data_IF_311538236978
#
_entry.id   IF_311538236978
#
_cell.length_a   1.000
_cell.length_b   1.000
_cell.length_c   1.000
_cell.angle_alpha   90.00
_cell.angle_beta   90.00
_cell.angle_gamma   90.00
#
_symmetry.space_group_name_H-M   'P 1'
#
loop_
_entity.id
_entity.type
_entity.pdbx_description
1 polymer ?
#
# COMPACT_ATOMS: atom_id res chain seq x y z
N UNK A 1 6.10 13.86 -9.10
CA UNK A 1 5.20 13.11 -8.09
C UNK A 1 5.48 11.61 -8.45
N UNK A 2 4.99 10.72 -7.56
CA UNK A 2 5.98 9.37 -8.05
C UNK A 2 4.50 8.55 -7.59
N UNK A 3 4.40 7.64 -7.88
CA UNK A 3 3.25 6.45 -8.20
C UNK A 3 4.09 5.38 -7.70
N UNK A 4 2.63 4.78 -6.92
CA UNK A 4 3.34 3.18 -6.46
C UNK A 4 2.25 2.27 -6.62
N UNK A 5 2.33 1.03 -7.23
CA UNK A 5 1.44 -0.09 -7.66
C UNK A 5 1.80 -0.95 -6.97
N UNK A 6 0.99 -1.51 -6.07
CA UNK A 6 1.20 -2.92 -5.31
C UNK A 6 -0.18 -4.27 -5.28
N UNK A 7 0.33 -5.25 -5.66
CA UNK A 7 -0.13 -6.32 -5.39
C UNK A 7 0.04 -7.09 -4.44
N UNK A 8 -0.76 -7.42 -3.67
CA UNK A 8 -0.73 -8.87 -2.10
C UNK A 8 -1.64 -9.87 -2.46
N UNK A 9 -1.14 -10.95 -2.17
CA UNK A 9 -2.45 -11.93 -2.51
C UNK A 9 -2.13 -12.65 -0.99
N UNK A 10 -3.27 -12.25 -0.35
CA UNK A 10 -3.67 -12.89 0.93
C UNK A 10 -3.75 -14.42 1.16
N UNK A 11 -2.78 -14.89 1.99
CA UNK A 11 -2.84 -16.07 2.27
C UNK A 11 -4.23 -17.05 2.88
N UNK A 12 -4.17 -18.49 2.14
CA UNK A 12 -5.70 -18.92 2.58
C UNK A 12 -5.91 -18.53 3.90
N UNK A 13 -7.77 -18.34 3.98
CA UNK A 13 -8.09 -18.12 5.26
C UNK A 13 -7.82 -16.83 5.50
N UNK A 14 -6.87 -16.04 4.99
CA UNK A 14 -6.30 -14.61 5.72
C UNK A 14 -6.88 -13.27 5.30
N UNK A 15 -8.16 -13.51 4.17
CA UNK A 15 -8.13 -11.81 3.55
C UNK A 15 -8.95 -10.99 5.05
N UNK A 16 -9.53 -11.37 6.02
CA UNK A 16 -10.13 -10.49 6.60
C UNK A 16 -8.57 -9.70 7.77
N UNK A 17 -8.09 -10.89 7.86
CA UNK A 17 -6.64 -9.93 8.77
C UNK A 17 -6.15 -9.24 7.74
N UNK A 18 -6.23 -9.03 6.47
CA UNK A 18 -4.91 -8.37 5.54
C UNK A 18 -6.17 -7.32 4.97
N UNK A 19 -7.42 -7.30 5.08
CA UNK A 19 -8.30 -5.97 5.31
C UNK A 19 -7.96 -5.21 5.72
N UNK A 20 -8.27 -5.85 7.06
CA UNK A 20 -8.08 -4.62 8.64
C UNK A 20 -6.61 -4.41 8.43
N UNK A 21 -5.30 -4.66 8.65
CA UNK A 21 -4.06 -4.30 8.43
C UNK A 21 -4.05 -3.33 7.37
N UNK A 22 -4.85 -3.41 5.96
CA UNK A 22 -5.01 -2.41 4.84
C UNK A 22 -5.70 -1.22 5.20
N UNK A 23 -6.63 -1.14 5.97
CA UNK A 23 -7.90 -0.34 6.49
C UNK A 23 -6.81 0.36 7.49
N UNK A 24 -6.05 -0.02 8.54
CA UNK A 24 -5.30 0.90 8.99
C UNK A 24 -4.41 1.56 8.31
N UNK A 25 -3.36 1.00 7.23
CA UNK A 25 -2.58 1.53 6.34
C UNK A 25 -3.10 3.09 5.43
N UNK A 26 -4.11 2.05 5.07
CA UNK A 26 -4.59 3.41 4.07
C UNK A 26 -5.05 4.77 5.35
N UNK A 27 -5.67 4.59 6.43
CA UNK A 27 -6.53 5.35 7.09
C UNK A 27 -4.87 6.49 7.73
N UNK A 28 -3.83 5.69 7.75
CA UNK A 28 -2.49 6.86 8.70
C UNK A 28 -1.74 6.99 7.34
N UNK A 29 -1.38 6.50 6.22
CA UNK A 29 -1.23 6.87 5.13
C UNK A 29 -1.54 7.95 4.75
N UNK A 30 -2.79 8.66 5.05
CA UNK A 30 -3.42 9.17 4.18
C UNK A 30 -3.32 10.84 5.07
N UNK A 31 -3.07 10.65 6.54
CA UNK A 31 -2.75 11.48 7.37
C UNK A 31 -1.00 11.97 6.73
N UNK A 32 -0.31 11.58 6.11
CA UNK A 32 0.96 11.98 5.84
C UNK A 32 0.91 12.91 5.31
N UNK A 33 1.67 14.21 5.32
CA UNK A 33 1.61 15.97 4.23
C UNK A 33 1.80 14.93 2.65
N UNK A 34 2.99 14.39 2.58
CA UNK A 34 3.28 14.17 1.34
C UNK A 34 2.64 13.12 0.33
N UNK A 35 1.48 12.32 1.08
CA UNK A 35 0.90 11.41 0.30
C UNK A 35 -0.16 12.12 -0.04
N UNK A 36 -0.27 12.26 -1.37
CA UNK A 36 -1.48 12.61 -2.04
C UNK A 36 -2.47 11.78 -2.51
N UNK A 37 -2.77 10.39 -2.40
CA UNK A 37 -3.74 9.37 -2.45
C UNK A 37 -2.99 8.02 -2.18
N UNK A 38 -3.49 7.30 -1.32
CA UNK A 38 -3.35 5.66 -1.07
C UNK A 38 -5.00 5.39 -0.84
N UNK A 39 -4.87 4.53 -1.84
CA UNK A 39 -6.47 3.77 -1.95
C UNK A 39 -6.14 2.38 -2.22
N UNK A 40 -6.74 1.41 -1.26
CA UNK A 40 -6.51 0.15 -0.87
C UNK A 40 -7.82 -0.55 -1.93
N UNK A 41 -7.69 -1.53 -2.62
CA UNK A 41 -8.43 -2.30 -3.64
C UNK A 41 -8.59 -3.91 -3.51
N UNK A 42 -10.03 -4.37 -3.56
CA UNK A 42 -10.17 -5.47 -3.34
C UNK A 42 -10.51 -6.08 -5.08
N UNK A 43 -9.79 -7.36 -5.01
CA UNK A 43 -10.02 -7.80 -6.85
C UNK A 43 -11.75 -8.09 -6.93
N UNK A 44 -12.58 -7.12 -8.11
CA UNK A 44 -13.63 -7.88 -8.03
C UNK A 44 -14.19 -9.50 -8.03
N UNK A 45 -13.11 -10.42 -7.61
CA UNK A 45 -13.89 -11.74 -8.26
C UNK A 45 -12.97 -12.59 -7.59
N UNK A 46 -11.63 -12.29 -7.06
CA UNK A 46 -10.69 -12.66 -6.34
C UNK A 46 -10.81 -12.51 -4.85
N UNK A 47 -11.24 -12.49 -3.75
CA UNK A 47 -11.15 -12.41 -2.46
C UNK A 47 -9.86 -12.53 -1.51
N UNK A 48 -9.29 -12.81 -2.08
CA UNK A 48 -7.66 -12.66 -1.69
C UNK A 48 -6.33 -11.80 -2.73
N UNK A 49 -6.85 -11.05 -3.36
CA UNK A 49 -6.34 -10.13 -4.21
C UNK A 49 -6.72 -8.94 -3.93
N UNK A 50 -5.48 -7.94 -3.35
CA UNK A 50 -5.42 -6.59 -3.03
C UNK A 50 -4.48 -6.04 -4.25
N UNK A 51 -4.95 -4.72 -4.24
CA UNK A 51 -4.49 -3.91 -5.06
C UNK A 51 -4.11 -2.50 -4.45
N UNK A 52 -2.74 -1.98 -4.39
CA UNK A 52 -2.97 -0.34 -3.60
C UNK A 52 -2.28 0.50 -4.33
N UNK A 53 -3.09 1.61 -4.75
CA UNK A 53 -2.46 2.54 -5.83
C UNK A 53 -2.23 3.65 -4.46
N UNK A 54 -0.89 4.08 -4.94
CA UNK A 54 -0.74 5.45 -3.78
C UNK A 54 0.50 6.16 -4.96
N UNK A 55 0.06 7.51 -3.95
CA UNK A 55 0.74 8.97 -4.70
C UNK A 55 1.38 9.77 -3.77
N UNK A 56 2.79 10.26 -3.76
CA UNK A 56 3.14 11.06 -3.07
C UNK A 56 4.24 11.85 -4.01
N UNK A 57 3.97 13.06 -3.15
CA UNK A 57 4.50 14.34 -4.09
C UNK A 57 5.77 14.00 -4.67
N UNK A 58 7.05 13.81 -3.68
CA UNK A 58 8.57 13.66 -4.47
C UNK A 58 8.87 12.19 -3.17
N UNK A 59 10.28 12.55 -3.96
CA UNK A 59 11.18 11.03 -3.44
C UNK A 59 11.02 11.16 -1.67
N UNK A 60 11.28 12.55 -0.96
CA UNK A 60 10.91 12.73 0.02
C UNK A 60 9.98 11.79 0.87
N UNK A 61 8.43 12.64 0.48
CA UNK A 61 7.77 11.78 0.64
C UNK A 61 7.33 10.41 0.45
N UNK A 62 8.18 9.71 -0.16
CA UNK A 62 8.02 8.62 0.04
C UNK A 62 8.58 7.86 0.70
N UNK A 63 10.26 8.52 0.87
CA UNK A 63 11.12 8.06 2.34
C UNK A 63 10.36 7.85 3.45
N UNK A 64 9.95 9.64 3.43
CA UNK A 64 9.53 9.50 4.92
C UNK A 64 7.67 8.42 5.07
N UNK A 65 7.27 8.12 4.02
CA UNK A 65 6.05 7.19 4.03
C UNK A 65 6.73 5.70 4.72
N UNK A 66 7.46 5.56 3.93
CA UNK A 66 8.46 3.95 4.28
C UNK A 66 9.52 4.06 5.74
N UNK A 67 9.22 5.37 6.16
CA UNK A 67 10.31 5.30 7.46
C UNK A 67 8.89 5.56 8.98
N UNK A 68 7.65 5.50 8.42
CA UNK A 68 7.34 5.93 9.32
C UNK A 68 6.67 4.69 10.40
N UNK A 69 5.94 5.37 11.57
CA UNK A 69 5.63 3.80 12.20
C UNK A 69 4.75 2.74 12.10
N UNK A 70 3.50 3.42 11.31
CA UNK A 70 2.48 2.61 10.47
C UNK A 70 2.78 1.83 8.99
N UNK A 71 3.65 2.46 8.91
CA UNK A 71 4.58 1.18 7.52
C UNK A 71 5.55 0.03 8.02
N UNK A 72 5.96 0.60 8.93
CA UNK A 72 7.28 -0.20 9.51
C UNK A 72 6.40 -1.57 10.41
N UNK A 73 5.00 -1.25 11.40
CA UNK A 73 4.74 -2.03 12.11
C UNK A 73 3.50 -2.68 11.01
N UNK A 74 3.01 -2.35 10.25
CA UNK A 74 1.86 -2.76 9.52
C UNK A 74 2.00 -3.25 7.98
N UNK A 75 3.12 -2.87 7.31
CA UNK A 75 3.22 -3.04 5.84
C UNK A 75 4.89 -4.44 6.17
N UNK A 76 5.58 -3.88 7.06
CA UNK A 76 6.81 -4.79 6.83
C UNK A 76 6.95 -5.54 7.71
N UNK A 77 5.81 -5.33 8.63
CA UNK A 77 5.88 -6.81 9.97
C UNK A 77 4.63 -7.42 10.19
N UNK A 78 3.59 -6.39 10.41
CA UNK A 78 2.42 -7.70 9.99
C UNK A 78 1.80 -7.96 8.76
N UNK A 79 1.84 -7.51 7.40
CA UNK A 79 1.19 -7.37 6.17
C UNK A 79 2.07 -8.93 6.02
N UNK A 80 3.33 -9.08 6.23
CA UNK A 80 3.60 -10.17 5.39
C UNK A 80 3.41 -11.67 6.14
N UNK A 81 2.74 -11.80 7.59
CA UNK A 81 2.91 -13.16 8.47
C UNK A 81 1.41 -13.65 7.08
N UNK A 82 0.35 -12.94 6.55
CA UNK A 82 -0.70 -12.85 6.28
C UNK A 82 -1.28 -12.81 4.39
N UNK A 83 -0.21 -12.32 4.02
CA UNK A 83 0.11 -11.89 2.58
C UNK A 83 1.29 -11.81 1.88
N UNK A 84 1.32 -12.05 0.75
CA UNK A 84 2.07 -12.36 0.02
C UNK A 84 2.78 -11.15 -1.10
N UNK A 85 3.43 -10.33 -1.26
CA UNK A 85 3.56 -9.44 -1.92
C UNK A 85 3.56 -9.75 -3.66
N UNK A 86 3.25 -9.67 -4.44
CA UNK A 86 3.02 -10.61 -5.60
C UNK A 86 4.17 -9.19 -6.68
N UNK A 87 3.56 -8.48 -6.75
CA UNK A 87 3.94 -7.12 -7.85
C UNK A 87 4.03 -6.04 -6.98
N UNK A 88 5.07 -5.02 -7.48
CA UNK A 88 5.33 -3.77 -6.62
C UNK A 88 6.01 -2.95 -7.67
N UNK A 89 5.74 -2.04 -8.20
CA UNK A 89 6.05 -0.81 -8.84
C UNK A 89 5.93 0.39 -8.91
N UNK A 90 7.34 1.22 -9.01
CA UNK A 90 6.95 2.63 -9.13
C UNK A 90 6.70 3.37 -10.46
N UNK A 91 6.18 4.38 -10.54
CA UNK A 91 6.02 5.11 -11.83
C UNK A 91 5.99 6.54 -11.62
N UNK A 92 6.31 7.47 -12.67
CA UNK A 92 5.70 8.69 -12.52
C UNK A 92 4.96 8.98 -14.03
N UNK A 93 3.76 9.95 -13.65
CA UNK A 93 3.02 10.74 -14.94
C UNK A 93 3.53 10.61 -16.14
N UNK A 94 3.47 10.38 -16.68
CA UNK A 94 4.06 10.30 -18.18
C UNK A 94 4.58 11.95 -18.90
N UNK A 95 3.44 12.92 -18.14
CA UNK A 95 3.18 14.49 -19.21
C UNK A 95 3.79 15.18 -18.00
N UNK A 96 4.33 14.57 -16.76
CA UNK A 96 4.39 15.57 -15.47
C UNK A 96 5.79 15.46 -14.74
N UNK A 97 6.52 14.10 -15.46
CA UNK A 97 8.09 14.35 -14.45
C UNK A 97 7.82 14.18 -13.35
#
# INVERSE_FOLDING_TARGET
MIVLAVTWMAKEGQSDEVSSIFRTLEAESRKEPGCLMYIVHLHRTDPRRFFVYEQYADDAALEAHRGSSHFQKYAIHELPKHAVRVEGELYRPLDRG
#
